data_IF_742921457161
#
_entry.id   IF_742921457161
#
_cell.length_a   1.000
_cell.length_b   1.000
_cell.length_c   1.000
_cell.angle_alpha   90.00
_cell.angle_beta   90.00
_cell.angle_gamma   90.00
#
_symmetry.space_group_name_H-M   'P 1'
#
loop_
_entity.id
_entity.type
_entity.pdbx_description
1 polymer ?
#
# COMPACT_ATOMS: atom_id res chain seq x y z
N UNK A 1 -21.14 9.35 3.79
CA UNK A 1 -19.93 9.76 4.53
C UNK A 1 -19.12 10.13 3.60
N UNK A 2 -19.21 11.18 3.08
CA UNK A 2 -17.82 11.57 2.13
C UNK A 2 -16.63 12.31 2.78
N UNK A 3 -15.42 11.49 2.32
CA UNK A 3 -14.02 11.67 2.98
C UNK A 3 -13.54 12.89 2.80
N UNK A 4 -14.03 13.72 1.91
CA UNK A 4 -13.58 14.94 1.34
C UNK A 4 -12.30 14.44 0.30
N UNK A 5 -11.48 15.52 0.36
CA UNK A 5 -10.22 15.16 -0.72
C UNK A 5 -9.32 14.46 0.08
N UNK A 6 -8.63 13.36 -0.50
CA UNK A 6 -7.79 12.55 0.15
C UNK A 6 -6.47 12.96 -0.86
N UNK A 7 -5.53 12.66 -0.37
CA UNK A 7 -4.08 12.07 -1.32
C UNK A 7 -3.96 10.75 -1.02
N UNK A 8 -3.31 9.85 -1.97
CA UNK A 8 -3.51 8.52 -2.23
C UNK A 8 -2.15 8.08 -2.50
N UNK A 9 -1.32 7.45 -1.86
CA UNK A 9 0.19 6.76 -1.45
C UNK A 9 -0.57 5.38 -1.85
N UNK A 10 -0.06 4.44 -2.93
CA UNK A 10 -0.61 2.99 -3.06
C UNK A 10 0.73 2.45 -3.41
N UNK A 11 1.42 1.11 -3.05
CA UNK A 11 2.23 0.39 -3.62
C UNK A 11 3.67 1.07 -2.21
N UNK A 12 3.56 1.48 -1.54
CA UNK A 12 5.03 1.79 -0.24
C UNK A 12 4.95 0.28 -0.24
N UNK A 13 6.48 -0.51 -0.63
CA UNK A 13 7.46 -1.43 0.10
C UNK A 13 7.66 -0.72 1.25
N UNK A 14 7.31 -1.91 2.47
CA UNK A 14 7.81 -1.69 3.77
C UNK A 14 8.72 -2.58 4.47
N UNK A 15 9.19 -3.69 3.22
CA UNK A 15 10.22 -4.51 3.77
C UNK A 15 10.95 -4.92 2.48
N UNK A 16 11.91 -5.58 2.58
CA UNK A 16 13.31 -5.95 1.95
C UNK A 16 12.29 -7.52 1.59
N UNK A 17 11.67 -7.67 0.46
CA UNK A 17 11.60 -9.08 0.08
C UNK A 17 12.65 -9.98 -0.91
N UNK A 18 12.65 -11.16 -0.20
CA UNK A 18 13.83 -11.96 -1.09
C UNK A 18 13.31 -13.01 -1.07
N UNK A 19 13.44 -14.57 -1.98
CA UNK A 19 12.79 -15.36 -1.91
C UNK A 19 13.77 -16.62 -0.98
N UNK A 20 15.25 -15.81 -0.62
CA UNK A 20 15.98 -16.41 0.49
C UNK A 20 15.20 -16.20 1.79
N UNK A 21 14.14 -15.32 1.81
CA UNK A 21 13.72 -14.57 3.44
C UNK A 21 12.39 -15.73 3.56
N UNK A 22 12.27 -16.39 2.97
CA UNK A 22 10.87 -17.26 3.23
C UNK A 22 10.95 -17.97 4.21
N UNK A 23 9.90 -17.65 5.62
CA UNK A 23 9.70 -17.92 6.58
C UNK A 23 10.54 -17.56 7.55
N UNK A 24 11.39 -16.41 7.28
CA UNK A 24 11.89 -15.38 8.37
C UNK A 24 10.91 -14.39 8.52
N UNK A 25 10.85 -13.52 9.90
CA UNK A 25 10.67 -12.78 10.26
C UNK A 25 11.03 -11.46 9.06
N UNK A 26 9.75 -10.60 9.26
CA UNK A 26 9.89 -9.76 8.11
C UNK A 26 11.36 -8.44 8.54
N UNK A 27 12.13 -8.54 7.81
CA UNK A 27 13.61 -7.11 8.25
C UNK A 27 12.73 -6.13 7.61
N UNK A 28 12.89 -4.72 8.67
CA UNK A 28 12.69 -3.67 8.35
C UNK A 28 12.95 -2.93 6.87
N UNK A 29 12.48 -2.01 5.96
CA UNK A 29 12.70 -1.55 4.97
C UNK A 29 13.63 -0.80 4.72
N UNK A 30 15.65 -1.08 4.44
CA UNK A 30 16.18 -0.69 4.49
C UNK A 30 16.16 0.28 2.84
N UNK A 31 15.24 0.28 1.90
CA UNK A 31 15.16 0.11 1.04
C UNK A 31 15.61 2.10 0.91
N UNK A 32 16.41 2.61 0.73
CA UNK A 32 16.52 4.12 0.68
C UNK A 32 16.55 4.02 -1.29
N UNK A 33 15.77 4.54 -1.47
CA UNK A 33 15.92 4.94 -2.55
C UNK A 33 16.40 5.78 -3.38
N UNK A 34 17.48 6.48 -4.53
CA UNK A 34 18.09 7.86 -5.11
C UNK A 34 16.73 8.78 -5.52
N UNK A 35 16.72 9.92 -4.68
CA UNK A 35 15.38 10.52 -5.52
C UNK A 35 14.11 10.26 -5.24
N UNK A 36 13.09 9.91 -5.96
CA UNK A 36 11.32 10.25 -5.47
C UNK A 36 11.09 8.90 -6.15
N UNK A 37 10.37 8.42 -5.11
CA UNK A 37 9.48 6.91 -5.44
C UNK A 37 8.14 7.02 -5.71
N UNK A 38 7.79 6.75 -6.84
CA UNK A 38 6.28 7.13 -7.42
C UNK A 38 5.75 6.03 -6.72
N UNK A 39 5.13 6.09 -5.57
CA UNK A 39 3.66 5.68 -4.79
C UNK A 39 1.82 6.00 -5.53
N UNK A 40 2.14 5.48 -6.66
CA UNK A 40 0.81 5.82 -6.95
C UNK A 40 -0.30 4.73 -7.59
N UNK A 41 0.67 3.84 -7.94
CA UNK A 41 -0.51 2.32 -8.37
C UNK A 41 -0.17 1.64 -7.32
N UNK A 42 -1.54 0.54 -7.39
CA UNK A 42 -1.25 -0.51 -6.34
C UNK A 42 -0.02 -1.72 -6.74
N UNK A 43 0.18 -1.98 -5.84
CA UNK A 43 1.44 -3.18 -5.65
C UNK A 43 0.70 -4.25 -6.37
N UNK A 44 1.03 -5.39 -6.56
CA UNK A 44 1.08 -6.86 -7.03
C UNK A 44 0.30 -7.82 -5.36
N UNK A 45 -0.63 -7.99 -5.17
CA UNK A 45 -0.64 -8.85 -4.07
C UNK A 45 -0.31 -10.07 -3.95
N UNK A 46 -0.39 -10.49 -2.75
CA UNK A 46 0.41 -11.87 -2.20
C UNK A 46 0.18 -12.90 -3.44
N UNK A 47 0.89 -14.01 -3.18
CA UNK A 47 0.24 -15.83 -3.76
C UNK A 47 -0.74 -15.91 -3.01
N UNK A 48 -1.44 -16.00 -3.46
CA UNK A 48 -2.82 -16.88 -2.98
C UNK A 48 -4.09 -17.80 -4.06
N UNK A 49 -4.10 -18.99 -3.47
CA UNK A 49 -5.78 -19.16 -4.17
C UNK A 49 -6.79 -19.71 -3.50
N UNK A 50 -7.36 -19.07 -4.71
CA UNK A 50 -8.92 -18.59 -4.36
C UNK A 50 -10.06 -20.32 -5.36
N UNK A 51 -9.31 -20.86 -5.88
CA UNK A 51 -9.97 -21.56 -6.90
C UNK A 51 -10.32 -23.08 -6.02
N UNK A 52 -9.95 -23.21 -4.50
CA UNK A 52 -9.78 -24.29 -3.54
C UNK A 52 -11.55 -23.89 -3.22
N UNK A 53 -12.68 -24.59 -3.40
CA UNK A 53 -13.83 -25.15 -2.63
C UNK A 53 -13.98 -24.55 -1.31
N UNK A 54 -13.10 -24.78 -0.74
CA UNK A 54 -13.57 -24.95 1.07
C UNK A 54 -12.46 -23.01 1.37
N UNK A 55 -11.73 -22.39 0.56
CA UNK A 55 -12.13 -21.40 0.75
C UNK A 55 -12.98 -20.82 0.28
N UNK A 56 -13.89 -20.77 -0.60
CA UNK A 56 -14.93 -19.98 -1.34
C UNK A 56 -16.03 -20.19 -0.35
N UNK A 57 -15.94 -21.19 0.63
CA UNK A 57 -17.12 -21.56 1.96
C UNK A 57 -16.91 -20.31 3.05
N UNK A 58 -15.74 -20.43 3.23
CA UNK A 58 -15.75 -19.20 4.67
C UNK A 58 -15.65 -17.49 3.98
N UNK A 59 -15.57 -17.54 2.57
CA UNK A 59 -15.58 -15.95 1.97
C UNK A 59 -16.78 -14.87 2.78
N UNK A 60 -17.10 -13.79 2.97
CA UNK A 60 -18.08 -13.46 3.32
C UNK A 60 -19.31 -13.01 1.94
N UNK A 61 -20.12 -13.19 2.01
CA UNK A 61 -21.08 -13.12 0.98
C UNK A 61 -21.01 -12.15 0.07
N UNK A 62 -20.82 -11.33 0.11
CA UNK A 62 -20.50 -9.75 -1.08
C UNK A 62 -19.51 -10.17 -1.66
N UNK A 63 -18.22 -10.76 -0.85
CA UNK A 63 -16.81 -11.10 -1.77
C UNK A 63 -17.10 -12.45 -2.48
N UNK A 64 -17.78 -13.28 -2.33
CA UNK A 64 -18.35 -14.74 -2.78
C UNK A 64 -19.07 -15.11 -3.80
N UNK A 65 -20.14 -13.75 -4.39
CA UNK A 65 -20.49 -13.33 -5.19
C UNK A 65 -19.53 -12.41 -6.09
N UNK A 66 -18.68 -11.83 -6.09
CA UNK A 66 -17.90 -10.51 -6.61
C UNK A 66 -16.27 -11.51 -6.85
N UNK A 67 -16.72 -12.85 -6.35
CA UNK A 67 -15.06 -13.68 -6.86
C UNK A 67 -14.40 -13.28 -7.68
N UNK A 68 -14.95 -13.39 -9.10
CA UNK A 68 -14.76 -13.70 -10.30
C UNK A 68 -14.57 -12.13 -10.82
N UNK A 69 -14.79 -10.86 -10.22
CA UNK A 69 -14.44 -9.37 -10.75
C UNK A 69 -13.26 -9.01 -9.64
N UNK A 70 -13.11 -9.63 -8.58
CA UNK A 70 -11.92 -9.39 -7.57
C UNK A 70 -11.02 -9.98 -8.13
N UNK A 71 -11.10 -11.10 -9.07
CA UNK A 71 -9.84 -11.95 -9.36
C UNK A 71 -9.15 -11.53 -10.47
N UNK A 72 -10.51 -10.72 -11.43
CA UNK A 72 -10.03 -10.51 -12.64
C UNK A 72 -9.64 -8.65 -12.62
N UNK A 73 -9.41 -8.24 -11.59
CA UNK A 73 -9.47 -6.93 -11.78
C UNK A 73 -8.23 -6.58 -10.47
N UNK A 74 -7.63 -7.45 -9.42
CA UNK A 74 -6.83 -7.26 -8.76
C UNK A 74 -6.18 -8.57 -8.51
N UNK A 75 -6.10 -9.72 -9.01
CA UNK A 75 -5.45 -10.96 -8.36
C UNK A 75 -4.76 -11.78 -9.75
N UNK A 76 -4.91 -10.28 -10.67
CA UNK A 76 -4.06 -11.49 -12.01
C UNK A 76 -2.80 -11.52 -12.18
N UNK A 77 -1.94 -10.77 -11.15
CA UNK A 77 -0.48 -10.69 -11.22
C UNK A 77 -0.31 -10.72 -9.68
N UNK A 78 0.26 -12.08 -8.60
CA UNK A 78 0.65 -12.40 -7.73
C UNK A 78 1.85 -12.75 -7.49
N UNK A 79 2.18 -12.19 -6.90
CA UNK A 79 4.36 -12.29 -6.03
C UNK A 79 4.45 -12.61 -4.49
N UNK A 80 5.52 -13.16 -4.60
CA UNK A 80 6.02 -13.31 -3.04
C UNK A 80 6.25 -12.05 -2.59
N UNK A 81 6.80 -11.20 -3.19
CA UNK A 81 7.42 -9.83 -2.82
C UNK A 81 6.11 -8.69 -3.24
N UNK A 82 4.93 -9.12 -2.30
CA UNK A 82 4.03 -8.11 -2.07
C UNK A 82 3.65 -7.56 -1.05
N UNK A 83 4.72 -7.48 -0.09
CA UNK A 83 5.08 -6.90 1.17
C UNK A 83 4.76 -4.77 0.91
N UNK A 84 3.38 -4.81 1.03
CA UNK A 84 3.12 -3.34 0.58
C UNK A 84 2.18 -2.63 1.22
N UNK A 85 1.75 -1.32 1.14
CA UNK A 85 1.02 -0.29 2.07
C UNK A 85 0.25 0.26 1.31
N UNK A 86 -1.06 0.96 1.39
CA UNK A 86 -1.34 1.69 1.14
C UNK A 86 -1.75 2.73 2.14
N UNK A 87 -1.32 4.50 1.53
CA UNK A 87 -2.12 5.15 2.53
C UNK A 87 -2.52 5.97 2.21
N UNK A 88 -3.85 6.26 2.74
CA UNK A 88 -4.63 7.64 2.38
C UNK A 88 -4.72 8.74 3.39
N UNK A 89 -4.32 9.98 3.23
CA UNK A 89 -4.17 11.15 3.80
C UNK A 89 -5.15 12.04 3.54
N UNK A 90 -5.97 12.35 4.55
CA UNK A 90 -7.28 13.50 4.44
C UNK A 90 -6.79 14.80 4.25
N UNK A 91 -7.63 15.30 3.25
CA UNK A 91 -6.67 16.85 2.99
C UNK A 91 -7.96 17.94 3.73
N UNK A 92 -7.65 18.48 4.14
CA UNK A 92 -8.28 19.63 4.65
C UNK A 92 -8.17 21.13 3.46
N UNK A 93 -9.61 22.16 2.78
CA UNK A 93 -9.36 23.08 1.74
C UNK A 93 -9.39 24.00 3.52
N UNK A 94 -8.31 24.96 3.08
CA UNK A 94 -7.94 26.39 3.59
C UNK A 94 -9.07 27.42 2.84
N UNK A 95 -9.54 28.44 3.94
CA UNK A 95 -10.38 29.49 3.53
C UNK A 95 -10.01 30.15 2.34
N UNK A 96 -8.27 30.45 1.83
CA UNK A 96 -7.89 30.79 0.58
C UNK A 96 -7.94 29.78 -0.60
N UNK A 97 -8.71 28.57 -0.60
CA UNK A 97 -8.56 28.08 -1.40
C UNK A 97 -7.45 26.72 -1.72
N UNK A 98 -6.51 27.03 -0.77
CA UNK A 98 -5.41 26.26 -0.79
C UNK A 98 -5.86 24.37 -0.14
N UNK A 99 -5.26 23.59 -0.50
CA UNK A 99 -6.03 21.97 0.09
C UNK A 99 -4.53 21.70 0.68
N UNK A 100 -4.94 21.49 1.79
CA UNK A 100 -3.04 21.03 2.84
C UNK A 100 -3.49 19.71 3.39
N UNK A 101 -2.76 19.11 3.55
CA UNK A 101 -2.80 17.09 4.66
C UNK A 101 -3.11 17.77 5.75
N UNK A 102 -3.78 17.01 6.06
CA UNK A 102 -4.65 17.56 7.78
C UNK A 102 -3.34 16.54 8.47
N UNK A 103 -2.69 17.48 9.94
CA UNK A 103 -1.41 17.24 10.18
C UNK A 103 -0.33 17.65 9.80
N UNK A 104 -0.04 18.17 8.86
CA UNK A 104 1.24 18.47 8.16
C UNK A 104 2.01 19.48 9.45
N UNK A 105 2.92 19.12 10.33
CA UNK A 105 3.71 20.58 10.97
C UNK A 105 4.01 21.45 9.66
N UNK A 106 4.00 22.82 10.24
CA UNK A 106 4.83 23.66 8.93
C UNK A 106 6.26 23.93 9.31
N UNK A 107 6.59 22.93 10.23
CA UNK A 107 8.23 22.47 10.85
C UNK A 107 8.91 21.01 9.97
N UNK A 108 7.71 20.37 9.11
CA UNK A 108 8.04 19.21 8.81
C UNK A 108 8.98 19.52 7.29
N UNK A 109 10.30 19.98 7.29
CA UNK A 109 11.14 19.75 6.45
C UNK A 109 11.77 18.96 6.61
N UNK A 110 11.46 17.97 5.72
CA UNK A 110 12.53 16.48 5.53
C UNK A 110 13.94 16.34 6.27
N UNK A 111 14.05 16.09 7.22
CA UNK A 111 15.33 16.22 7.89
C UNK A 111 16.81 15.86 7.20
N UNK A 112 17.43 16.69 7.01
CA UNK A 112 18.70 16.58 6.03
C UNK A 112 19.93 15.77 6.71
N UNK A 113 19.50 14.56 7.74
CA UNK A 113 20.26 14.10 8.36
C UNK A 113 20.25 12.50 7.48
N UNK A 114 20.85 12.12 7.17
CA UNK A 114 21.12 10.24 7.21
C UNK A 114 22.30 10.41 6.09
N UNK A 115 23.54 11.12 6.84
CA UNK A 115 25.16 10.77 6.43
C UNK A 115 25.59 9.58 7.98
N UNK A 116 25.46 8.70 7.44
CA UNK A 116 26.11 7.57 8.14
C UNK A 116 27.84 7.16 7.44
N UNK A 117 28.58 7.56 8.52
CA UNK A 117 29.85 7.22 8.04
C UNK A 117 30.42 5.33 7.52
#
# INVERSE_FOLDING_TARGET
MDLGKVEAFRGIEYHLTSPGLRFLPPIGSYKIWDGISKAVDYWSPCSQSFSHPLTRRYLPEFLRERLDTVYTRFLKSLREDCLSLNVYVPMRATAAGKVELIGRSKDSVMPRHYQIH
#
